data_IF_977775574381
#
_entry.id   IF_977775574381
#
_cell.length_a   1.000
_cell.length_b   1.000
_cell.length_c   1.000
_cell.angle_alpha   90.00
_cell.angle_beta   90.00
_cell.angle_gamma   90.00
#
_symmetry.space_group_name_H-M   'P 1'
#
loop_
_entity.id
_entity.type
_entity.pdbx_description
1 polymer ?
#
# COMPACT_ATOMS: atom_id res chain seq x y z
N UNK A 1 -25.69 50.45 -5.46
CA UNK A 1 -26.58 49.22 -5.71
C UNK A 1 -25.80 48.38 -6.48
N UNK A 2 -26.28 49.03 -8.04
CA UNK A 2 -25.99 48.19 -8.97
C UNK A 2 -24.68 47.83 -9.47
N UNK A 3 -23.87 49.09 -9.34
CA UNK A 3 -22.52 49.26 -9.67
C UNK A 3 -21.52 47.73 -8.75
N UNK A 4 -21.95 47.41 -7.19
CA UNK A 4 -21.74 46.43 -6.52
C UNK A 4 -21.82 44.74 -6.96
N UNK A 5 -22.53 44.72 -7.67
CA UNK A 5 -23.55 43.61 -8.60
C UNK A 5 -22.83 43.28 -9.67
N UNK A 6 -22.43 44.14 -10.10
CA UNK A 6 -21.66 44.71 -11.41
C UNK A 6 -20.31 43.60 -10.59
N UNK A 7 -19.49 44.32 -10.22
CA UNK A 7 -18.42 43.88 -9.58
C UNK A 7 -18.39 42.44 -9.04
N UNK A 8 -19.24 41.87 -8.59
CA UNK A 8 -19.11 40.62 -8.00
C UNK A 8 -19.36 39.67 -8.75
N UNK A 9 -20.44 40.15 -9.95
CA UNK A 9 -21.03 39.01 -11.43
C UNK A 9 -19.18 38.93 -11.90
N UNK A 10 -18.82 39.41 -12.08
CA UNK A 10 -16.97 40.41 -12.97
C UNK A 10 -16.04 39.36 -12.22
N UNK A 11 -16.04 39.16 -11.04
CA UNK A 11 -15.32 38.56 -10.12
C UNK A 11 -15.50 36.88 -9.95
N UNK A 12 -17.06 36.61 -9.71
CA UNK A 12 -17.06 35.35 -10.45
C UNK A 12 -16.96 34.56 -11.73
N UNK A 13 -17.05 35.30 -12.42
CA UNK A 13 -17.11 34.94 -14.01
C UNK A 13 -15.56 34.62 -14.07
N UNK A 14 -14.43 35.30 -13.71
CA UNK A 14 -13.30 35.65 -13.84
C UNK A 14 -12.57 34.11 -12.71
N UNK A 15 -13.32 33.63 -11.70
CA UNK A 15 -13.03 32.69 -10.40
C UNK A 15 -13.24 31.88 -11.81
N UNK A 16 -14.66 31.36 -12.33
CA UNK A 16 -14.88 30.12 -13.16
C UNK A 16 -14.13 30.04 -14.30
N UNK A 17 -13.28 31.05 -15.10
CA UNK A 17 -12.69 30.81 -15.81
C UNK A 17 -10.70 30.69 -15.54
N UNK A 18 -10.26 30.60 -14.28
CA UNK A 18 -9.35 29.74 -13.72
C UNK A 18 -9.48 28.42 -12.89
N UNK A 19 -10.78 27.85 -12.78
CA UNK A 19 -11.22 26.19 -13.19
C UNK A 19 -10.18 25.53 -13.94
N UNK A 20 -8.71 25.15 -13.46
CA UNK A 20 -8.21 24.28 -14.38
C UNK A 20 -9.34 22.98 -14.11
N UNK A 21 -9.84 22.33 -14.88
CA UNK A 21 -10.13 21.29 -15.40
C UNK A 21 -9.23 20.10 -14.77
N UNK A 22 -9.66 19.96 -13.60
CA UNK A 22 -9.38 18.81 -12.62
C UNK A 22 -9.49 17.46 -13.92
N UNK A 23 -8.52 17.03 -14.61
CA UNK A 23 -8.99 15.87 -15.59
C UNK A 23 -8.31 14.82 -14.47
N UNK A 24 -9.51 14.06 -14.35
CA UNK A 24 -9.71 13.17 -13.06
C UNK A 24 -9.63 12.14 -14.11
N UNK A 25 -8.05 11.89 -14.36
CA UNK A 25 -7.51 10.08 -14.81
C UNK A 25 -8.27 9.56 -14.46
N UNK A 26 -8.67 8.44 -15.66
CA UNK A 26 -10.26 7.76 -15.60
C UNK A 26 -9.42 7.16 -14.22
N UNK A 27 -10.61 6.26 -13.70
CA UNK A 27 -10.36 5.28 -11.92
C UNK A 27 -9.55 4.18 -12.73
N UNK A 28 -8.69 4.27 -11.24
CA UNK A 28 -7.55 3.19 -11.65
C UNK A 28 -8.55 1.55 -11.37
N UNK A 29 -7.48 0.79 -12.62
CA UNK A 29 -8.02 -0.33 -12.85
C UNK A 29 -7.59 -1.42 -11.89
N UNK A 30 -6.69 -1.21 -11.21
CA UNK A 30 -5.05 -1.81 -10.28
C UNK A 30 -5.17 -1.43 -9.10
N UNK A 31 -4.76 -1.45 -7.68
CA UNK A 31 -4.37 -0.82 -6.78
C UNK A 31 -3.16 -1.86 -6.24
N UNK A 32 -2.25 -2.03 -5.70
CA UNK A 32 -1.34 -2.54 -5.18
C UNK A 32 -0.89 -1.70 -4.22
N UNK A 33 -0.86 -2.60 -2.78
CA UNK A 33 -0.89 -1.70 -1.76
C UNK A 33 0.78 -2.77 -1.38
N UNK A 34 1.82 -1.81 -1.02
CA UNK A 34 2.79 -2.15 -0.57
C UNK A 34 3.25 -1.76 0.80
N UNK A 35 3.49 -2.75 1.93
CA UNK A 35 3.47 -2.18 3.33
C UNK A 35 5.03 -2.48 3.26
N UNK A 36 5.87 -2.14 3.84
CA UNK A 36 7.08 -2.50 4.72
C UNK A 36 7.09 -2.55 6.10
N UNK A 37 7.09 -3.66 6.95
CA UNK A 37 7.08 -3.60 8.12
C UNK A 37 8.17 -2.45 9.22
N UNK A 38 7.77 -1.60 10.32
CA UNK A 38 9.33 -1.31 10.64
C UNK A 38 9.89 0.09 9.87
N UNK A 39 9.49 0.60 8.93
CA UNK A 39 10.35 1.44 8.25
C UNK A 39 9.83 2.76 9.08
N UNK A 40 10.90 3.54 9.18
CA UNK A 40 10.82 4.65 9.97
C UNK A 40 11.21 5.79 9.02
N UNK A 41 10.56 6.90 9.39
CA UNK A 41 10.52 8.08 7.70
C UNK A 41 11.53 8.58 8.23
N UNK A 42 12.32 8.74 9.24
CA UNK A 42 14.03 9.31 9.26
C UNK A 42 14.87 9.11 8.63
N UNK A 43 14.68 8.09 8.05
CA UNK A 43 16.08 6.74 7.26
C UNK A 43 15.25 7.06 5.52
N UNK A 44 14.26 7.72 5.37
CA UNK A 44 14.01 8.24 3.54
C UNK A 44 15.04 8.57 3.51
N UNK A 45 15.75 10.21 3.75
CA UNK A 45 16.39 10.41 3.10
C UNK A 45 17.80 10.56 3.16
N UNK A 46 18.18 9.43 4.38
CA UNK A 46 19.29 8.75 4.02
C UNK A 46 19.52 7.32 3.33
N UNK A 47 18.40 6.67 3.22
CA UNK A 47 18.74 5.67 2.29
C UNK A 47 19.09 5.77 0.88
N UNK A 48 19.88 4.68 0.17
CA UNK A 48 20.32 4.78 -0.98
C UNK A 48 19.05 3.54 -1.58
N UNK A 49 17.37 4.58 -1.64
CA UNK A 49 16.12 4.00 -2.46
C UNK A 49 15.85 4.18 -3.76
N UNK A 50 16.85 4.16 -4.88
CA UNK A 50 16.26 5.27 -5.82
C UNK A 50 14.75 5.19 -6.68
N UNK A 51 14.40 4.04 -6.49
CA UNK A 51 12.98 3.64 -7.00
C UNK A 51 12.13 4.31 -6.06
N UNK A 52 12.29 4.24 -4.95
CA UNK A 52 11.52 4.44 -3.82
C UNK A 52 11.28 6.19 -4.02
N UNK A 53 12.63 6.94 -4.08
CA UNK A 53 12.62 8.49 -4.37
C UNK A 53 11.76 8.75 -5.78
N UNK A 54 11.89 8.02 -6.84
CA UNK A 54 11.70 8.35 -7.84
C UNK A 54 10.14 8.01 -8.08
N UNK A 55 9.36 6.87 -7.45
CA UNK A 55 8.08 7.00 -7.05
C UNK A 55 7.49 8.11 -6.24
N UNK A 56 8.15 8.59 -5.43
CA UNK A 56 7.82 10.02 -4.31
C UNK A 56 7.69 11.24 -5.15
N UNK A 57 8.87 11.24 -6.30
CA UNK A 57 8.97 12.44 -7.28
C UNK A 57 7.40 12.45 -8.17
N UNK A 58 7.16 10.96 -8.69
CA UNK A 58 5.62 10.95 -9.72
C UNK A 58 4.69 10.84 -8.88
N UNK A 59 4.34 11.05 -7.34
CA UNK A 59 3.60 10.67 -6.77
C UNK A 59 2.90 11.76 -5.84
N UNK A 60 2.53 11.23 -4.89
CA UNK A 60 2.44 12.18 -3.73
C UNK A 60 2.66 10.77 -2.46
N UNK A 61 3.64 12.06 -2.00
CA UNK A 61 3.95 11.55 -0.30
C UNK A 61 3.72 12.14 1.01
N UNK A 62 4.15 11.48 2.11
CA UNK A 62 4.10 12.73 3.80
C UNK A 62 5.42 11.34 4.09
N UNK A 63 6.34 12.35 4.96
CA UNK A 63 7.05 11.37 5.90
C UNK A 63 6.30 11.84 7.37
N UNK A 64 5.43 12.03 7.09
CA UNK A 64 4.83 12.48 8.67
C UNK A 64 4.15 11.85 9.40
N UNK A 65 3.49 10.64 8.48
CA UNK A 65 2.61 9.42 9.13
C UNK A 65 3.39 9.31 10.52
N UNK A 66 2.17 8.61 11.05
CA UNK A 66 2.25 8.53 12.52
C UNK A 66 1.66 7.07 12.91
N UNK A 67 2.60 5.95 13.41
CA UNK A 67 1.64 4.74 14.03
C UNK A 67 0.18 4.94 15.07
N UNK A 68 -0.34 3.93 15.06
CA UNK A 68 -1.24 3.89 15.93
C UNK A 68 -0.93 3.36 17.44
N UNK A 69 -1.46 3.51 18.55
CA UNK A 69 -1.06 2.88 19.53
C UNK A 69 -1.73 2.08 20.47
N UNK A 70 -1.30 1.03 20.71
CA UNK A 70 0.32 0.52 20.88
C UNK A 70 0.68 0.28 19.09
N UNK A 71 1.83 0.76 19.29
CA UNK A 71 2.67 0.88 18.10
C UNK A 71 3.01 -0.42 18.17
N UNK A 72 2.49 -1.52 17.58
CA UNK A 72 3.06 -2.77 17.01
C UNK A 72 2.05 -3.56 15.96
N UNK A 73 2.60 -4.50 15.12
CA UNK A 73 2.50 -4.80 14.22
C UNK A 73 1.27 -5.21 13.85
N UNK A 74 0.56 -6.31 14.80
CA UNK A 74 -0.62 -6.54 14.15
C UNK A 74 -2.11 -5.51 14.07
N UNK A 75 -1.98 -4.54 15.45
CA UNK A 75 -2.20 -3.02 15.78
C UNK A 75 -2.18 -2.68 14.81
N UNK A 76 -1.12 -2.22 13.82
CA UNK A 76 -1.24 -1.09 13.14
C UNK A 76 -1.86 -2.22 11.30
N UNK A 77 -1.15 -3.00 11.23
CA UNK A 77 -1.71 -3.95 9.92
C UNK A 77 -2.95 -3.53 9.78
N UNK A 78 -3.94 -4.17 11.16
CA UNK A 78 -5.04 -4.10 11.26
C UNK A 78 -6.22 -2.66 10.91
N UNK A 79 -5.10 -1.58 11.46
CA UNK A 79 -5.41 -0.21 11.40
C UNK A 79 -5.67 -0.38 10.00
N UNK A 80 -4.76 -0.21 9.51
CA UNK A 80 -4.28 0.52 7.53
C UNK A 80 -5.21 -0.80 6.65
N UNK A 81 -5.92 -2.43 7.09
CA UNK A 81 -6.25 -2.67 6.72
C UNK A 81 -8.10 -2.67 6.87
N UNK A 82 -8.29 -1.88 7.88
CA UNK A 82 -9.55 -1.68 7.93
C UNK A 82 -10.04 -0.25 8.53
N UNK A 83 -9.33 0.67 7.82
CA UNK A 83 -9.67 1.94 7.97
C UNK A 83 -9.74 2.46 9.47
N UNK A 84 -9.07 1.86 10.80
CA UNK A 84 -10.22 1.84 12.15
C UNK A 84 -8.58 2.03 13.05
N UNK A 85 -9.26 2.52 14.01
CA UNK A 85 -8.18 2.24 15.11
C UNK A 85 -8.43 1.28 16.57
N UNK A 86 -7.61 0.76 16.72
CA UNK A 86 -7.97 -0.22 17.86
C UNK A 86 -8.79 -0.45 19.19
N UNK A 87 -9.25 1.29 19.30
CA UNK A 87 -10.58 1.13 20.17
C UNK A 87 -11.42 0.35 19.48
N UNK A 88 -11.75 0.48 17.99
CA UNK A 88 -12.65 -0.09 16.86
C UNK A 88 -12.79 -0.81 16.45
N UNK A 89 -11.73 -1.51 15.97
CA UNK A 89 -11.49 -3.22 15.41
C UNK A 89 -10.88 -4.02 16.54
N UNK A 90 -10.72 -3.84 17.81
CA UNK A 90 -10.02 -4.53 19.23
C UNK A 90 -8.81 -5.27 19.21
N UNK A 91 -7.89 -5.32 17.89
CA UNK A 91 -6.76 -5.48 18.12
C UNK A 91 -5.50 -4.64 18.76
N UNK A 92 -5.17 -5.64 19.49
CA UNK A 92 -4.60 -4.32 21.09
C UNK A 92 -2.81 -4.96 20.75
N UNK A 93 -2.61 -5.89 20.53
CA UNK A 93 -1.31 -7.02 21.08
C UNK A 93 -0.28 -6.68 19.65
N UNK A 94 0.78 -7.29 19.34
CA UNK A 94 1.96 -7.72 18.93
C UNK A 94 1.32 -8.45 17.74
N UNK A 95 1.39 -9.61 18.59
CA UNK A 95 0.42 -11.29 18.16
C UNK A 95 -0.92 -11.40 17.87
N UNK A 96 -1.96 -10.20 18.01
CA UNK A 96 -2.87 -10.44 17.91
C UNK A 96 -3.67 -11.44 16.61
N UNK A 97 -4.28 -12.68 17.08
CA UNK A 97 -4.67 -13.32 16.03
C UNK A 97 -6.52 -13.00 16.06
N UNK A 98 -6.77 -12.94 16.93
CA UNK A 98 -8.36 -12.41 17.26
C UNK A 98 -8.46 -11.06 17.70
N UNK A 99 -9.25 -10.13 18.14
CA UNK A 99 -9.39 -8.75 19.02
C UNK A 99 -9.37 -9.01 20.11
N UNK A 100 -8.68 -8.85 20.51
CA UNK A 100 -8.24 -8.26 22.50
C UNK A 100 -9.73 -8.28 22.80
N UNK A 101 -10.28 -6.57 22.59
CA UNK A 101 -11.62 -6.06 22.47
C UNK A 101 -12.47 -6.53 21.95
N UNK A 102 -13.51 -6.22 22.58
CA UNK A 102 -14.77 -6.59 21.55
C UNK A 102 -14.97 -5.33 20.10
N UNK A 103 -15.00 -6.21 18.97
CA UNK A 103 -14.84 -5.29 17.90
C UNK A 103 -16.39 -4.43 17.86
N UNK A 104 -15.82 -3.08 17.57
CA UNK A 104 -17.22 -2.08 17.86
C UNK A 104 -18.70 -2.17 16.64
N UNK A 105 -18.13 -2.96 15.41
CA UNK A 105 -18.92 -3.66 14.17
C UNK A 105 -18.48 -5.25 13.76
N UNK A 106 -19.05 -5.64 13.10
CA UNK A 106 -18.38 -6.91 12.73
C UNK A 106 -18.89 -7.26 11.09
N UNK A 107 -18.36 -8.04 10.16
CA UNK A 107 -19.15 -7.90 9.29
C UNK A 107 -19.88 -9.11 8.77
N UNK A 108 -20.18 -10.21 8.06
CA UNK A 108 -21.22 -11.13 7.45
C UNK A 108 -19.92 -12.04 7.98
N UNK A 109 -18.71 -12.23 8.11
CA UNK A 109 -17.61 -13.04 8.15
C UNK A 109 -17.26 -13.47 9.46
N UNK A 110 -18.23 -12.31 10.52
CA UNK A 110 -17.36 -11.99 12.09
C UNK A 110 -16.60 -11.18 12.23
N UNK A 111 -15.93 -10.76 11.20
CA UNK A 111 -14.78 -9.93 11.25
C UNK A 111 -15.00 -8.43 11.26
N UNK A 112 -14.45 -7.27 12.12
CA UNK A 112 -14.24 -5.34 11.46
C UNK A 112 -14.26 -5.69 10.50
N UNK A 113 -15.17 -4.54 9.64
CA UNK A 113 -15.32 -4.99 7.94
C UNK A 113 -13.44 -4.17 7.37
N UNK A 114 -13.01 -4.49 6.62
CA UNK A 114 -11.32 -4.62 5.81
C UNK A 114 -12.35 -3.59 4.41
N UNK A 115 -11.08 -3.55 3.61
CA UNK A 115 -11.02 -2.98 2.12
C UNK A 115 -11.22 -4.02 1.22
N UNK A 116 -10.67 -4.90 2.07
CA UNK A 116 -10.69 -6.34 0.80
C UNK A 116 -12.20 -6.82 0.85
N UNK A 117 -13.21 -6.38 2.09
CA UNK A 117 -14.66 -7.00 2.45
C UNK A 117 -15.25 -6.34 1.33
N UNK A 118 -15.23 -4.79 1.69
CA UNK A 118 -15.64 -3.39 1.21
C UNK A 118 -15.74 -3.56 -0.33
N UNK A 119 -14.70 -4.20 -0.96
CA UNK A 119 -13.86 -4.23 -2.25
C UNK A 119 -15.19 -5.42 -3.14
N UNK A 120 -15.11 -6.33 -1.67
CA UNK A 120 -15.54 -7.27 -2.53
C UNK A 120 -17.10 -7.61 -2.62
N UNK A 121 -17.56 -6.60 -1.78
CA UNK A 121 -19.28 -6.30 -1.93
C UNK A 121 -19.44 -5.65 -3.02
N UNK A 122 -18.71 -4.38 -3.20
CA UNK A 122 -19.23 -3.58 -4.17
C UNK A 122 -18.86 -3.74 -5.67
N UNK A 123 -17.81 -4.93 -5.59
CA UNK A 123 -17.40 -5.92 -7.05
C UNK A 123 -17.32 -7.40 -6.51
N UNK A 124 -18.55 -7.95 -6.92
CA UNK A 124 -18.17 -9.60 -6.57
C UNK A 124 -17.05 -10.48 -7.12
N UNK A 125 -16.91 -9.85 -8.48
CA UNK A 125 -16.36 -10.46 -9.45
C UNK A 125 -14.26 -9.99 -9.30
N UNK A 126 -14.54 -9.16 -8.28
CA UNK A 126 -12.98 -8.73 -8.25
C UNK A 126 -11.89 -9.68 -7.88
N UNK A 127 -10.90 -9.49 -8.56
CA UNK A 127 -9.45 -10.41 -8.51
C UNK A 127 -8.87 -9.42 -7.03
N UNK A 128 -8.77 -9.93 -5.82
CA UNK A 128 -8.21 -9.31 -4.96
C UNK A 128 -7.52 -10.41 -4.12
N UNK A 129 -6.20 -9.88 -3.75
CA UNK A 129 -4.81 -10.58 -3.27
C UNK A 129 -4.38 -10.28 -1.82
N UNK A 130 -3.65 -11.00 -1.41
CA UNK A 130 -2.91 -10.51 -0.15
C UNK A 130 -1.79 -11.61 -0.10
N UNK A 131 -0.60 -11.36 -0.30
CA UNK A 131 0.67 -12.01 -0.04
C UNK A 131 1.44 -11.46 1.09
N UNK A 132 1.92 -12.34 1.66
CA UNK A 132 2.77 -12.06 2.70
C UNK A 132 3.68 -12.66 3.52
N UNK A 133 4.86 -11.86 3.74
CA UNK A 133 6.04 -12.45 4.85
C UNK A 133 5.89 -13.05 6.25
N UNK A 134 5.06 -12.21 7.38
CA UNK A 134 4.81 -12.50 8.44
C UNK A 134 3.12 -13.35 8.32
N UNK A 135 3.10 -14.25 8.83
CA UNK A 135 2.53 -15.32 9.33
C UNK A 135 0.78 -14.35 10.20
N UNK A 136 1.02 -13.65 10.91
CA UNK A 136 0.10 -12.66 11.40
C UNK A 136 -0.59 -11.65 10.57
N UNK A 137 -0.16 -11.53 9.28
CA UNK A 137 -1.04 -10.88 8.58
C UNK A 137 -2.88 -11.24 8.30
N UNK A 138 -2.19 -12.53 7.90
CA UNK A 138 -3.65 -13.81 7.72
C UNK A 138 -5.12 -13.81 8.55
N UNK A 139 -4.38 -13.09 9.90
CA UNK A 139 -5.66 -13.11 11.13
C UNK A 139 -6.01 -11.30 11.03
N UNK A 140 -5.53 -10.73 10.29
CA UNK A 140 -6.20 -9.11 9.80
C UNK A 140 -6.73 -9.04 8.96
N UNK A 141 -6.95 -10.25 8.07
CA UNK A 141 -7.49 -9.44 6.82
C UNK A 141 -8.69 -10.36 6.67
N UNK A 142 -9.68 -9.98 6.08
CA UNK A 142 -10.85 -11.14 5.79
C UNK A 142 -10.83 -11.98 4.59
N UNK A 143 -10.25 -13.04 5.01
CA UNK A 143 -9.62 -14.40 3.86
C UNK A 143 -11.17 -14.71 3.11
N UNK A 144 -11.97 -14.74 3.40
CA UNK A 144 -13.54 -15.19 2.56
C UNK A 144 -13.78 -13.90 1.93
N UNK A 145 -12.84 -12.81 2.00
CA UNK A 145 -13.21 -11.63 0.88
C UNK A 145 -11.76 -11.99 -0.14
N UNK A 146 -11.16 -12.36 0.21
CA UNK A 146 -9.91 -12.76 -0.80
C UNK A 146 -10.27 -13.70 -1.93
N UNK A 147 -9.74 -13.48 -3.29
CA UNK A 147 -9.72 -14.98 -4.14
C UNK A 147 -8.16 -15.32 -3.80
N UNK A 148 -7.20 -14.81 -3.37
CA UNK A 148 -6.01 -15.58 -3.33
C UNK A 148 -5.17 -14.98 -2.04
N UNK A 149 -4.61 -15.20 -0.87
CA UNK A 149 -3.69 -15.05 0.16
C UNK A 149 -2.48 -16.32 0.05
N UNK A 150 -1.37 -15.95 0.28
CA UNK A 150 -0.35 -16.91 0.60
C UNK A 150 1.02 -16.10 1.46
N UNK A 151 1.81 -17.07 2.04
CA UNK A 151 2.84 -16.65 3.14
C UNK A 151 3.78 -16.89 2.16
N UNK A 152 5.02 -16.18 1.57
CA UNK A 152 6.18 -16.50 0.86
C UNK A 152 6.69 -17.26 2.00
N UNK A 153 7.30 -18.30 1.01
CA UNK A 153 8.14 -19.55 2.03
C UNK A 153 9.68 -19.33 2.30
N UNK A 154 10.13 -19.46 3.23
CA UNK A 154 11.38 -19.27 4.14
C UNK A 154 12.18 -17.67 3.68
N UNK A 155 10.95 -16.59 4.12
CA UNK A 155 11.43 -15.42 3.64
C UNK A 155 12.71 -14.63 3.89
N UNK A 156 13.43 -15.59 5.15
CA UNK A 156 14.40 -14.86 5.57
C UNK A 156 15.77 -15.41 5.08
N UNK A 157 15.32 -16.79 4.23
CA UNK A 157 16.46 -17.41 3.64
C UNK A 157 16.44 -16.69 2.06
N UNK A 158 15.05 -16.32 1.62
CA UNK A 158 14.63 -15.97 0.07
C UNK A 158 13.89 -14.91 0.08
N UNK A 159 14.83 -13.49 0.45
CA UNK A 159 14.09 -12.47 1.10
C UNK A 159 13.53 -11.78 -0.85
N UNK A 160 13.59 -12.71 -1.80
CA UNK A 160 12.82 -12.21 -2.61
C UNK A 160 11.57 -12.88 -3.33
N UNK A 161 11.74 -14.28 -2.74
CA UNK A 161 9.91 -14.81 -2.57
C UNK A 161 8.75 -14.34 -2.81
N UNK A 162 8.65 -13.09 -1.77
CA UNK A 162 7.62 -12.37 -2.33
C UNK A 162 7.88 -11.60 -3.10
N UNK A 163 8.09 -11.29 -3.57
CA UNK A 163 8.50 -10.56 -5.08
C UNK A 163 7.87 -11.48 -6.09
N UNK A 164 8.64 -12.40 -6.25
CA UNK A 164 8.28 -13.26 -7.47
C UNK A 164 6.92 -14.15 -7.22
N UNK A 165 6.17 -14.33 -5.79
CA UNK A 165 4.88 -14.35 -6.40
C UNK A 165 4.01 -13.70 -6.52
N UNK A 166 4.70 -12.36 -5.66
CA UNK A 166 3.55 -10.89 -6.10
C UNK A 166 3.37 -10.36 -8.00
N UNK A 167 5.01 -10.79 -8.76
CA UNK A 167 5.08 -10.85 -9.67
C UNK A 167 4.11 -11.61 -10.93
N UNK A 168 4.34 -13.17 -10.36
CA UNK A 168 3.51 -13.97 -11.51
C UNK A 168 1.79 -13.91 -10.86
N UNK A 169 1.81 -13.35 -9.53
CA UNK A 169 0.09 -13.10 -9.05
C UNK A 169 -0.31 -12.10 -10.22
N UNK A 170 0.61 -10.65 -10.22
CA UNK A 170 0.18 -9.62 -11.57
C UNK A 170 0.06 -10.22 -12.57
N UNK A 171 0.92 -10.67 -13.00
CA UNK A 171 0.67 -11.37 -14.56
C UNK A 171 -0.03 -12.32 -14.78
N UNK A 172 -0.16 -13.46 -13.87
CA UNK A 172 -1.57 -14.25 -13.99
C UNK A 172 -2.64 -13.67 -14.42
N UNK A 173 -3.02 -13.12 -12.97
CA UNK A 173 -4.34 -12.85 -12.64
C UNK A 173 -4.84 -11.52 -12.61
N UNK A 174 -4.12 -10.41 -12.46
CA UNK A 174 -3.92 -8.79 -13.27
C UNK A 174 -5.53 -8.60 -11.97
N UNK A 175 -4.98 -8.69 -10.65
CA UNK A 175 -5.92 -8.37 -9.53
C UNK A 175 -6.22 -6.68 -9.28
N UNK A 176 -7.36 -6.42 -9.07
CA UNK A 176 -8.21 -5.63 -8.94
C UNK A 176 -7.29 -4.51 -7.62
N UNK A 177 -6.95 -5.62 -6.55
CA UNK A 177 -6.26 -5.60 -5.06
C UNK A 177 -5.32 -6.24 -4.96
N UNK A 178 -4.35 -5.57 -4.90
CA UNK A 178 -3.28 -7.06 -4.05
C UNK A 178 -2.74 -5.79 -3.04
N UNK A 179 -2.62 -6.39 -1.74
CA UNK A 179 -1.85 -6.01 -0.75
C UNK A 179 -0.50 -7.12 -0.62
N UNK A 180 0.96 -6.47 -0.16
CA UNK A 180 2.24 -7.07 -0.25
C UNK A 180 2.79 -6.33 0.86
N UNK A 181 2.77 -7.31 2.01
CA UNK A 181 2.77 -7.26 2.98
C UNK A 181 4.43 -7.62 3.51
N UNK A 182 5.38 -7.04 3.31
CA UNK A 182 7.14 -7.25 4.03
C UNK A 182 7.28 -7.31 5.75
N UNK A 183 8.02 -8.00 5.68
CA UNK A 183 8.18 -7.82 7.09
C UNK A 183 9.46 -7.28 7.17
N UNK A 184 10.48 -6.80 6.34
CA UNK A 184 11.03 -6.38 6.83
C UNK A 184 11.16 -5.14 6.00
N UNK A 185 11.89 -3.65 6.47
CA UNK A 185 13.01 -3.55 7.66
C UNK A 185 12.87 -3.75 9.28
N UNK A 186 11.82 -4.30 10.12
CA UNK A 186 11.54 -4.76 11.15
C UNK A 186 12.34 -5.61 11.57
N UNK A 187 11.99 -6.92 10.85
CA UNK A 187 13.40 -7.73 11.66
C UNK A 187 14.73 -7.58 11.95
N UNK A 188 15.07 -6.61 11.03
CA UNK A 188 16.38 -5.59 11.03
C UNK A 188 16.68 -5.44 12.39
N UNK A 189 15.31 -4.14 12.17
CA UNK A 189 15.68 -3.22 12.95
C UNK A 189 15.48 -3.69 15.03
N UNK A 190 14.92 -4.88 15.28
CA UNK A 190 14.56 -5.26 15.93
C UNK A 190 16.17 -6.02 16.52
N UNK A 191 16.96 -6.47 15.79
CA UNK A 191 18.24 -7.49 15.49
C UNK A 191 19.18 -6.64 15.74
N UNK A 192 19.18 -5.62 15.24
CA UNK A 192 20.47 -4.71 15.17
C UNK A 192 20.03 -3.67 15.00
N UNK A 193 19.47 -2.85 15.78
CA UNK A 193 18.83 -1.43 15.81
C UNK A 193 18.32 -0.97 14.58
N UNK A 194 16.79 0.19 14.67
CA UNK A 194 17.17 1.17 14.01
C UNK A 194 18.22 2.07 13.66
N UNK A 195 17.71 2.80 12.37
CA UNK A 195 19.04 3.73 12.29
C UNK A 195 20.76 3.41 11.83
N UNK A 196 20.76 1.95 11.95
CA UNK A 196 22.21 1.10 12.08
C UNK A 196 22.72 0.99 10.22
N UNK A 197 23.92 0.31 10.31
CA UNK A 197 24.72 0.56 8.51
C UNK A 197 23.38 -0.75 8.02
N UNK A 198 23.46 -2.02 9.20
CA UNK A 198 22.20 -2.94 9.26
C UNK A 198 21.12 -2.96 8.22
N UNK A 199 20.67 -1.81 9.01
CA UNK A 199 19.09 -1.51 8.75
C UNK A 199 19.20 -1.17 7.50
N UNK A 200 20.34 0.19 7.37
CA UNK A 200 20.24 0.59 5.63
C UNK A 200 20.84 0.01 4.84
N UNK A 201 21.29 -1.22 5.31
CA UNK A 201 21.64 -2.69 4.04
C UNK A 201 20.65 -3.01 3.75
N UNK A 202 19.61 -3.38 4.69
CA UNK A 202 18.30 -3.89 4.17
C UNK A 202 17.44 -2.72 3.26
N UNK A 203 17.38 -1.61 3.75
CA UNK A 203 16.40 -0.56 2.80
C UNK A 203 16.57 -0.59 1.63
N UNK A 204 18.50 -0.86 1.11
CA UNK A 204 18.89 -1.12 -0.14
C UNK A 204 18.92 -2.31 -0.91
N UNK A 205 18.56 -3.66 -0.18
CA UNK A 205 17.90 -4.33 -0.96
C UNK A 205 16.39 -4.36 -1.16
N UNK A 206 16.01 -3.80 -0.53
CA UNK A 206 14.34 -3.39 -0.94
C UNK A 206 14.00 -2.69 -2.28
N UNK A 207 14.95 -1.97 -2.40
CA UNK A 207 15.23 -1.54 -3.70
C UNK A 207 15.07 -2.05 -5.13
N UNK A 208 15.28 -3.32 -5.05
CA UNK A 208 14.94 -4.73 -5.79
C UNK A 208 13.57 -4.92 -5.70
N UNK A 209 12.83 -4.43 -5.12
CA UNK A 209 11.48 -5.12 -5.29
C UNK A 209 10.98 -4.03 -6.17
N UNK A 210 11.42 -3.35 -6.60
CA UNK A 210 10.54 -1.91 -7.37
C UNK A 210 11.32 -2.15 -8.61
N UNK A 211 12.66 -2.61 -8.79
CA UNK A 211 13.43 -3.22 -10.16
C UNK A 211 12.27 -4.00 -11.15
N UNK A 212 11.83 -3.09 -12.08
CA UNK A 212 11.55 -3.21 -13.31
C UNK A 212 13.01 -4.14 -13.95
N UNK A 213 12.21 -6.21 -13.56
CA UNK A 213 13.31 -7.05 -14.27
C UNK A 213 12.90 -6.87 -16.10
N UNK A 214 13.93 -6.20 -16.34
CA UNK A 214 14.23 -6.29 -17.97
C UNK A 214 13.11 -5.86 -18.64
N UNK A 215 13.63 -4.69 -19.74
CA UNK A 215 12.78 -3.31 -20.49
C UNK A 215 12.24 -4.58 -21.71
N UNK A 216 12.59 -6.24 -22.08
CA UNK A 216 12.25 -6.91 -22.95
C UNK A 216 11.12 -7.50 -22.66
N UNK A 217 11.29 -7.94 -21.70
CA UNK A 217 10.20 -8.94 -21.12
C UNK A 217 8.36 -8.81 -21.05
N UNK A 218 8.54 -7.07 -20.88
CA UNK A 218 7.06 -6.72 -20.41
C UNK A 218 6.66 -5.88 -21.93
N UNK A 219 6.50 -6.51 -23.07
CA UNK A 219 6.07 -5.77 -24.73
C UNK A 219 4.99 -6.81 -24.74
N UNK A 220 4.16 -7.22 -23.96
CA UNK A 220 2.91 -7.73 -23.90
C UNK A 220 1.72 -6.26 -24.13
N UNK A 221 1.00 -6.00 -25.42
CA UNK A 221 0.05 -5.40 -25.65
C UNK A 221 -0.84 -4.85 -24.32
N UNK A 222 -0.68 -5.66 -23.69
CA UNK A 222 -1.63 -4.93 -22.39
C UNK A 222 -1.32 -4.33 -21.33
N UNK A 223 0.14 -3.81 -21.41
CA UNK A 223 1.27 -2.96 -20.51
C UNK A 223 0.90 -1.57 -20.85
N UNK A 224 0.11 -1.54 -21.65
CA UNK A 224 -0.16 0.30 -22.25
C UNK A 224 -1.33 0.99 -21.72
N UNK A 225 -2.35 0.15 -21.51
CA UNK A 225 -3.37 0.36 -21.09
C UNK A 225 -3.61 0.22 -19.04
N UNK A 226 -2.22 -0.10 -18.44
CA UNK A 226 -2.12 -0.27 -16.99
C UNK A 226 -1.19 1.10 -15.90
N UNK A 227 -1.49 1.73 -15.43
CA UNK A 227 -1.05 2.49 -14.17
C UNK A 227 0.16 2.18 -14.24
N UNK A 228 0.35 0.62 -14.20
CA UNK A 228 1.58 0.11 -12.97
C UNK A 228 3.24 0.49 -14.03
N UNK A 229 2.91 1.38 -15.34
CA UNK A 229 3.80 1.84 -16.73
C UNK A 229 4.30 2.77 -15.88
N UNK A 230 3.48 3.68 -15.14
CA UNK A 230 4.23 4.98 -14.57
C UNK A 230 4.97 4.89 -13.46
N UNK A 231 4.62 3.77 -12.52
CA UNK A 231 5.59 3.73 -11.23
C UNK A 231 6.97 3.48 -11.47
N UNK A 232 7.47 2.54 -12.52
CA UNK A 232 8.34 2.09 -12.95
C UNK A 232 9.26 2.53 -14.52
N UNK A 233 9.26 3.61 -14.76
CA UNK A 233 10.37 4.29 -15.71
C UNK A 233 11.12 4.85 -15.51
N UNK A 234 11.91 4.71 -15.37
CA UNK A 234 12.95 6.50 -15.67
C UNK A 234 13.17 7.20 -17.00
N UNK A 235 12.65 8.47 -17.02
CA UNK A 235 13.00 9.17 -18.04
C UNK A 235 14.28 9.35 -18.73
N UNK A 236 14.49 8.76 -20.06
CA UNK A 236 15.75 9.33 -20.13
C UNK A 236 15.82 10.44 -20.66
N UNK A 237 16.96 11.06 -20.39
CA UNK A 237 17.46 12.58 -20.27
C UNK A 237 18.30 12.43 -21.73
#
# INVERSE_FOLDING_TARGET
MKKLTFTLFIALAVACLFSVPCNAKGKAKHVVFIGLDGWGSYSVPKADIPHIKQLMADGSYTLEKRTVLPSSSAVNWASMFMGAGPELHGYTQWGSKTPELPSRVLNQHGIFPTIFQLLRDARPEAEIGCLYEWDGIKYLVDTLALSHYAQAPDYNKHPEALCGMAEKYIKEKQPTLLAICFDNPDHVGHQAGHNTPEYYAKLKRTRRLCEPHHPGRYRGRHAERNNLRRYCRPRRH
#
